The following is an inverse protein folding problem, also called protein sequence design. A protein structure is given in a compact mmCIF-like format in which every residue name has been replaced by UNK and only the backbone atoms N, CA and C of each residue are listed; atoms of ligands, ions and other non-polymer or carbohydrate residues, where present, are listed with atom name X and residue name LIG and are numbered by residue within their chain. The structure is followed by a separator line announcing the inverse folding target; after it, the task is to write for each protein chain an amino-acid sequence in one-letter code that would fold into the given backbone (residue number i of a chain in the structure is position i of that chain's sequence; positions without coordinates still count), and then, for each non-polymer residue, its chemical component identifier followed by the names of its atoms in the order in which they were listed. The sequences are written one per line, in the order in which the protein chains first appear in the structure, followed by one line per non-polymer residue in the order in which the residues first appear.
data_IF_919595707792
#
_entry.id   IF_919595707792
#
_cell.length_a   1.000
_cell.length_b   1.000
_cell.length_c   1.000
_cell.angle_alpha   90.00
_cell.angle_beta   90.00
_cell.angle_gamma   90.00
#
_symmetry.space_group_name_H-M   'P 1'
#
loop_
_entity.id
_entity.type
_entity.pdbx_description
1 polymer ?
#
# COMPACT_ATOMS: atom_id res chain seq x y z
N UNK A 1 13.73 2.64 14.31
CA UNK A 1 13.98 1.40 14.75
C UNK A 1 12.85 0.94 15.00
N UNK A 2 11.63 1.75 15.99
CA UNK A 2 10.64 1.19 16.21
C UNK A 2 9.62 0.78 15.31
N UNK A 3 9.65 1.89 13.97
CA UNK A 3 8.82 2.06 13.09
C UNK A 3 9.43 0.70 12.17
N UNK A 4 10.42 0.43 11.70
CA UNK A 4 10.62 -0.84 11.20
C UNK A 4 10.48 -1.98 11.80
N UNK A 5 10.62 -2.02 12.88
CA UNK A 5 9.59 -3.36 13.69
C UNK A 5 8.12 -3.36 13.64
N UNK A 6 7.42 -2.79 13.83
CA UNK A 6 5.89 -2.52 13.29
C UNK A 6 5.69 -3.02 11.92
N UNK A 7 6.59 -2.43 11.12
CA UNK A 7 6.14 -2.75 9.70
C UNK A 7 6.56 -4.41 9.41
N UNK A 8 7.66 -4.75 10.14
CA UNK A 8 8.01 -6.11 9.86
C UNK A 8 6.83 -7.25 10.81
N UNK A 9 6.50 -6.89 11.70
CA UNK A 9 5.27 -7.48 12.35
C UNK A 9 3.89 -7.44 11.96
N UNK A 10 3.59 -6.42 11.28
CA UNK A 10 2.25 -5.79 10.29
C UNK A 10 1.74 -5.08 11.91
N UNK A 11 2.14 -4.50 12.80
CA UNK A 11 1.71 -3.63 13.91
C UNK A 11 1.67 -2.38 14.04
N UNK A 12 0.66 -1.80 14.25
CA UNK A 12 0.63 -0.30 14.79
C UNK A 12 1.51 0.13 16.27
N UNK A 13 2.04 1.10 15.94
CA UNK A 13 2.35 1.92 17.43
C UNK A 13 1.33 2.65 17.64
N UNK A 14 1.61 3.53 19.14
CA UNK A 14 1.33 5.12 19.76
C UNK A 14 2.20 5.29 20.68
N UNK A 15 2.81 6.32 20.82
CA UNK A 15 3.38 6.64 21.88
C UNK A 15 3.14 7.57 22.70
N UNK A 16 2.89 7.37 24.08
CA UNK A 16 2.39 8.42 24.56
C UNK A 16 3.29 9.42 25.42
N UNK A 17 3.48 10.18 24.74
CA UNK A 17 4.84 10.94 25.59
C UNK A 17 4.61 11.92 26.43
N UNK A 18 3.93 11.82 27.45
CA UNK A 18 3.41 12.29 28.35
C UNK A 18 3.99 11.16 29.74
N UNK A 19 3.13 9.86 29.60
CA UNK A 19 3.88 8.74 30.61
C UNK A 19 5.01 8.31 29.57
N UNK A 20 5.70 8.14 28.64
CA UNK A 20 6.65 7.40 28.23
C UNK A 20 6.47 6.13 27.87
N UNK A 21 5.10 5.91 27.26
CA UNK A 21 4.81 4.30 26.63
C UNK A 21 4.66 4.38 25.87
N UNK A 22 5.11 3.42 25.14
CA UNK A 22 4.68 2.87 23.70
C UNK A 22 3.90 1.68 23.86
N UNK A 23 2.60 1.64 23.20
CA UNK A 23 1.81 0.84 23.09
C UNK A 23 1.80 0.55 21.43
N UNK A 24 1.64 -1.04 21.68
CA UNK A 24 1.86 -1.68 20.34
C UNK A 24 0.36 -2.72 20.44
N UNK A 25 -0.21 -2.51 18.67
CA UNK A 25 -1.50 -3.11 18.52
C UNK A 25 -1.78 -3.60 17.50
N UNK A 26 -2.11 -5.11 17.37
CA UNK A 26 -2.69 -5.52 15.93
C UNK A 26 -3.47 -4.79 15.07
N UNK A 27 -4.34 -4.04 15.59
CA UNK A 27 -5.07 -2.55 15.08
C UNK A 27 -5.22 -1.67 15.77
N UNK A 28 -4.74 -0.23 15.88
CA UNK A 28 -4.91 0.97 16.40
C UNK A 28 -6.12 1.14 16.14
N UNK A 29 -7.16 2.26 17.27
CA UNK A 29 -8.59 2.82 17.37
C UNK A 29 -9.27 1.78 17.47
N UNK A 30 -10.60 2.14 17.19
CA UNK A 30 -12.41 1.31 16.91
C UNK A 30 -12.93 1.52 16.07
N UNK A 31 -13.64 0.34 15.58
CA UNK A 31 -15.01 0.58 14.40
C UNK A 31 -15.94 1.42 15.35
N UNK A 32 -16.55 2.11 15.17
CA UNK A 32 -17.33 3.35 15.61
C UNK A 32 -18.95 2.85 14.82
N UNK A 33 -18.97 2.20 13.68
CA UNK A 33 -19.84 2.12 12.55
C UNK A 33 -19.80 3.81 12.17
N UNK A 34 -19.19 4.74 12.12
CA UNK A 34 -19.46 6.49 11.97
C UNK A 34 -19.04 6.36 10.19
N UNK A 35 -20.45 6.74 10.06
CA UNK A 35 -20.98 6.99 8.57
C UNK A 35 -20.79 8.63 8.34
N UNK A 36 -20.51 8.57 6.91
CA UNK A 36 -20.10 10.05 6.53
C UNK A 36 -20.35 10.17 4.98
N UNK A 37 -21.47 10.99 4.61
CA UNK A 37 -22.08 11.37 3.25
C UNK A 37 -22.34 12.59 2.80
N UNK A 38 -22.41 13.35 1.40
CA UNK A 38 -22.33 14.13 1.62
C UNK A 38 -23.07 15.17 1.72
N UNK A 39 -24.66 14.37 1.82
CA UNK A 39 -25.65 15.12 2.54
C UNK A 39 -25.27 14.82 4.26
N UNK A 40 -24.42 14.22 4.82
CA UNK A 40 -24.14 14.41 6.53
C UNK A 40 -22.83 14.53 6.42
N UNK A 41 -22.47 15.56 7.22
CA UNK A 41 -21.34 15.91 7.40
C UNK A 41 -20.24 16.12 6.36
N UNK A 42 -19.96 15.45 5.56
CA UNK A 42 -18.94 15.72 4.59
C UNK A 42 -18.71 16.56 3.63
N UNK A 43 -18.02 17.70 4.20
CA UNK A 43 -17.41 18.99 2.82
C UNK A 43 -16.77 18.88 2.17
N UNK A 44 -15.47 17.91 1.88
CA UNK A 44 -15.01 17.26 1.26
C UNK A 44 -14.58 16.26 0.60
N UNK A 45 -14.65 15.97 -0.03
CA UNK A 45 -13.59 14.45 -0.75
C UNK A 45 -12.99 15.13 -2.11
N UNK A 46 -11.63 14.84 -1.89
CA UNK A 46 -11.05 14.93 -3.11
C UNK A 46 -10.10 13.34 -3.15
N UNK A 47 -10.07 12.84 -4.37
CA UNK A 47 -9.52 11.91 -4.76
C UNK A 47 -8.19 12.14 -5.50
N UNK A 48 -7.01 11.60 -4.83
CA UNK A 48 -5.61 12.01 -5.50
C UNK A 48 -5.34 10.50 -5.80
N UNK A 49 -4.55 9.58 -7.48
CA UNK A 49 -4.49 8.82 -7.58
C UNK A 49 -2.66 8.89 -8.41
N UNK A 50 -1.97 8.17 -7.24
CA UNK A 50 -0.15 8.12 -7.75
C UNK A 50 -0.11 6.88 -8.75
N UNK A 51 0.32 7.56 -10.11
CA UNK A 51 0.42 6.85 -11.37
C UNK A 51 2.48 6.24 -11.24
N UNK A 52 2.88 6.90 -10.61
CA UNK A 52 4.59 7.05 -10.46
C UNK A 52 4.74 5.53 -10.24
N UNK A 53 4.48 5.38 -9.02
CA UNK A 53 4.92 4.05 -8.79
C UNK A 53 3.59 2.97 -9.18
N UNK A 54 2.83 3.40 -10.05
CA UNK A 54 1.92 1.79 -10.62
C UNK A 54 2.72 1.29 -11.74
N UNK A 55 2.38 0.26 -11.65
CA UNK A 55 3.36 -0.84 -12.69
C UNK A 55 2.62 -2.23 -12.58
N UNK A 56 2.29 -2.37 -14.42
CA UNK A 56 2.51 -3.82 -14.63
C UNK A 56 3.08 -4.82 -15.11
N UNK A 57 4.19 -4.62 -15.47
CA UNK A 57 5.18 -5.53 -15.71
C UNK A 57 6.71 -4.96 -15.38
N UNK A 58 7.22 -5.85 -14.32
CA UNK A 58 8.61 -6.12 -13.85
C UNK A 58 9.36 -6.96 -14.48
N UNK A 59 11.04 -6.00 -14.70
CA UNK A 59 11.99 -6.41 -15.11
C UNK A 59 12.58 -6.84 -14.14
N UNK A 60 13.49 -7.86 -14.03
CA UNK A 60 14.30 -8.22 -12.49
C UNK A 60 15.79 -7.75 -13.10
N UNK A 61 15.97 -6.71 -12.41
CA UNK A 61 17.73 -6.55 -13.05
C UNK A 61 19.03 -7.18 -12.22
N UNK A 62 19.77 -7.83 -13.31
CA UNK A 62 20.76 -8.88 -12.42
C UNK A 62 21.64 -7.96 -12.01
N UNK A 63 22.41 -7.92 -11.04
CA UNK A 63 23.54 -7.39 -10.67
C UNK A 63 25.02 -8.44 -10.62
N UNK A 64 26.10 -7.51 -11.11
CA UNK A 64 27.32 -8.57 -11.22
C UNK A 64 27.74 -9.70 -9.89
N UNK A 65 26.83 -9.72 -9.18
CA UNK A 65 26.99 -11.34 -8.40
C UNK A 65 26.22 -12.39 -8.26
N UNK A 66 25.16 -12.10 -9.05
CA UNK A 66 24.39 -12.68 -9.15
C UNK A 66 24.51 -14.36 -9.98
N UNK A 67 24.18 -15.74 -9.32
CA UNK A 67 24.25 -16.86 -10.01
C UNK A 67 23.07 -16.68 -10.96
N UNK A 68 23.00 -17.36 -11.68
CA UNK A 68 21.75 -17.73 -12.53
C UNK A 68 21.12 -16.92 -13.61
N UNK A 69 20.36 -17.83 -14.04
CA UNK A 69 19.81 -16.48 -15.27
C UNK A 69 18.14 -16.59 -15.14
N UNK A 70 17.52 -15.34 -14.66
CA UNK A 70 16.01 -15.18 -14.66
C UNK A 70 15.28 -15.77 -15.76
N UNK A 71 15.47 -15.85 -16.95
CA UNK A 71 14.93 -17.16 -17.82
C UNK A 71 14.64 -18.15 -17.88
N UNK A 72 15.91 -18.86 -17.29
CA UNK A 72 15.78 -20.31 -17.13
C UNK A 72 14.79 -20.75 -16.28
N UNK A 73 14.75 -19.66 -15.07
CA UNK A 73 13.48 -20.22 -13.79
C UNK A 73 12.07 -19.37 -13.98
N UNK A 74 11.62 -18.81 -15.08
CA UNK A 74 10.90 -18.48 -15.24
C UNK A 74 10.39 -18.41 -16.44
N UNK A 75 10.08 -19.43 -16.65
CA UNK A 75 9.26 -20.10 -18.15
C UNK A 75 10.22 -19.10 -19.87
N UNK A 76 11.35 -18.90 -19.88
CA UNK A 76 11.85 -18.33 -20.82
C UNK A 76 11.32 -16.82 -20.79
N UNK A 77 10.97 -16.59 -20.28
CA UNK A 77 10.89 -14.62 -19.21
C UNK A 77 12.20 -14.09 -18.91
N UNK A 78 11.84 -12.94 -19.20
CA UNK A 78 12.94 -12.36 -18.94
C UNK A 78 12.13 -10.53 -18.09
N UNK A 79 10.95 -10.97 -17.51
CA UNK A 79 10.23 -10.18 -16.90
C UNK A 79 8.85 -11.03 -16.54
N UNK A 80 8.39 -10.36 -15.29
CA UNK A 80 7.29 -10.47 -14.55
C UNK A 80 6.01 -9.68 -14.99
N UNK A 81 4.70 -10.35 -14.71
CA UNK A 81 3.59 -9.24 -15.26
C UNK A 81 2.31 -9.50 -14.03
N UNK A 82 1.43 -8.49 -14.03
CA UNK A 82 -0.09 -8.78 -13.65
C UNK A 82 -0.28 -8.08 -14.00
N UNK A 83 -1.42 -7.85 -14.46
CA UNK A 83 -2.91 -6.97 -15.32
C UNK A 83 -4.20 -7.08 -14.51
N UNK A 84 -4.40 -7.98 -13.24
CA UNK A 84 -5.44 -8.02 -12.75
C UNK A 84 -6.42 -6.34 -12.69
N UNK A 85 -6.03 -5.16 -12.57
CA UNK A 85 -6.24 -4.18 -12.72
C UNK A 85 -6.23 -3.34 -13.54
N UNK A 86 -5.50 -3.62 -15.00
CA UNK A 86 -5.61 -2.88 -16.00
C UNK A 86 -5.17 -3.23 -16.93
N UNK A 87 -5.42 -3.26 -18.22
CA UNK A 87 -4.81 -4.49 -19.12
C UNK A 87 -3.59 -3.20 -19.85
N UNK A 88 -2.96 -1.96 -19.82
CA UNK A 88 -2.13 -1.59 -20.10
C UNK A 88 -0.97 -1.76 -19.50
N UNK A 89 0.17 -1.58 -20.40
CA UNK A 89 1.45 -2.20 -20.09
C UNK A 89 2.34 -1.10 -19.87
N UNK A 90 2.75 -1.32 -18.16
CA UNK A 90 3.09 -0.08 -17.52
C UNK A 90 4.86 -1.17 -17.27
N UNK A 91 5.39 -0.66 -17.89
CA UNK A 91 7.07 -0.92 -16.97
C UNK A 91 7.83 -0.42 -16.08
N UNK A 92 7.80 -1.55 -15.07
CA UNK A 92 9.06 -1.28 -13.65
C UNK A 92 10.25 -1.86 -13.82
N UNK A 93 11.46 -1.52 -13.73
CA UNK A 93 12.50 -2.32 -13.21
C UNK A 93 12.64 -2.38 -11.76
N UNK A 94 13.06 -3.97 -11.40
CA UNK A 94 13.66 -4.07 -10.05
C UNK A 94 14.87 -4.64 -9.78
N UNK A 95 15.57 -3.89 -8.88
CA UNK A 95 16.48 -4.19 -8.58
C UNK A 95 17.03 -4.61 -7.15
N UNK A 96 17.71 -5.65 -7.14
CA UNK A 96 18.21 -6.00 -5.21
C UNK A 96 19.85 -6.12 -5.51
N UNK A 97 20.19 -5.17 -4.52
CA UNK A 97 22.25 -5.42 -4.89
C UNK A 97 22.59 -6.67 -4.17
N UNK A 98 21.20 -6.90 -3.00
CA UNK A 98 22.41 -8.33 -1.67
C UNK A 98 21.42 -9.80 -2.96
N UNK A 99 20.87 -9.71 -3.71
CA UNK A 99 20.54 -10.97 -4.50
C UNK A 99 21.90 -11.63 -4.98
N UNK A 100 22.01 -12.71 -4.70
CA UNK A 100 23.28 -14.15 -5.01
C UNK A 100 22.60 -14.79 -5.89
N UNK A 101 21.54 -15.07 -6.19
CA UNK A 101 20.80 -16.09 -6.83
C UNK A 101 19.23 -15.60 -7.69
N UNK A 102 18.99 -16.00 -8.93
CA UNK A 102 17.95 -15.85 -9.29
C UNK A 102 16.63 -15.90 -9.20
N UNK A 103 16.63 -16.84 -8.19
CA UNK A 103 15.63 -17.05 -7.24
C UNK A 103 15.10 -16.13 -6.67
N UNK A 104 16.07 -15.47 -5.76
CA UNK A 104 16.11 -14.57 -4.60
C UNK A 104 15.69 -13.29 -5.52
N UNK A 105 16.30 -13.36 -6.73
CA UNK A 105 15.70 -11.74 -7.19
C UNK A 105 14.64 -11.88 -7.52
N UNK A 106 14.09 -13.14 -8.53
CA UNK A 106 12.82 -13.27 -9.04
C UNK A 106 11.64 -13.02 -7.83
N UNK A 107 11.64 -13.67 -6.88
CA UNK A 107 10.91 -13.60 -5.47
C UNK A 107 10.72 -12.19 -5.10
N UNK A 108 11.66 -10.96 -5.11
CA UNK A 108 11.67 -9.91 -4.72
C UNK A 108 10.97 -9.27 -5.32
N UNK A 109 11.36 -9.65 -6.84
CA UNK A 109 10.45 -9.16 -7.48
C UNK A 109 8.94 -8.89 -8.54
N UNK A 110 8.75 -10.59 -7.63
CA UNK A 110 7.26 -10.59 -7.24
C UNK A 110 6.43 -10.34 -6.16
N UNK A 111 7.15 -9.63 -5.23
CA UNK A 111 6.47 -9.24 -3.52
C UNK A 111 7.13 -7.55 -4.33
N UNK A 112 7.59 -6.72 -5.38
CA UNK A 112 7.50 -5.90 -5.78
C UNK A 112 6.51 -5.39 -6.60
N UNK A 113 6.43 -6.69 -8.06
CA UNK A 113 5.31 -6.58 -8.37
C UNK A 113 3.49 -6.34 -7.81
N UNK A 114 3.55 -7.04 -7.10
CA UNK A 114 2.20 -7.38 -6.09
C UNK A 114 1.77 -5.94 -5.22
N UNK A 115 3.09 -4.87 -4.80
CA UNK A 115 3.06 -4.15 -4.51
C UNK A 115 2.43 -2.70 -5.46
N UNK A 116 3.25 -2.54 -6.62
CA UNK A 116 2.88 -1.73 -7.30
C UNK A 116 1.72 -1.75 -8.67
N UNK A 117 1.42 -3.31 -8.60
CA UNK A 117 0.22 -3.16 -9.44
C UNK A 117 -1.23 -3.03 -8.60
N UNK A 118 -1.42 -2.76 -7.56
CA UNK A 118 -2.43 -2.22 -6.66
C UNK A 118 -2.35 -0.75 -6.91
N UNK A 119 -3.21 0.63 -7.80
CA UNK A 119 -3.73 1.39 -7.82
C UNK A 119 -3.80 2.17 -6.61
N UNK A 120 -2.82 3.05 -5.71
CA UNK A 120 -2.44 3.63 -4.54
C UNK A 120 -3.47 5.04 -5.17
N UNK A 121 -4.68 4.67 -3.84
CA UNK A 121 -5.68 5.53 -4.35
C UNK A 121 -5.48 6.81 -2.69
N UNK A 122 -5.10 8.08 -2.66
CA UNK A 122 -5.62 8.88 -1.56
C UNK A 122 -6.97 9.69 -1.41
N UNK A 123 -7.21 9.88 -0.07
CA UNK A 123 -8.13 10.54 -0.05
C UNK A 123 -8.08 12.03 0.66
N UNK A 124 -8.59 13.04 0.24
CA UNK A 124 -8.45 14.38 1.04
C UNK A 124 -9.64 14.27 1.72
N UNK A 125 -10.19 14.72 3.33
CA UNK A 125 -11.62 14.64 3.78
C UNK A 125 -11.48 15.24 4.28
N UNK A 126 -12.70 16.63 4.39
CA UNK A 126 -12.85 17.83 5.77
C UNK A 126 -14.22 17.49 5.55
N UNK A 127 -14.88 17.26 7.06
CA UNK A 127 -15.92 17.28 8.09
C UNK A 127 -16.12 18.19 8.64
N UNK A 128 -17.49 18.27 8.44
CA UNK A 128 -18.10 19.81 8.96
C UNK A 128 -18.20 20.61 10.18
N UNK A 129 -18.81 19.10 11.51
CA UNK A 129 -18.63 18.63 12.34
C UNK A 129 -18.59 17.36 12.97
N UNK A 130 -17.30 16.77 13.98
CA UNK A 130 -17.28 15.54 14.74
C UNK A 130 -17.96 15.78 15.52
N UNK A 131 -19.02 14.79 15.73
CA UNK A 131 -19.77 15.01 17.01
C UNK A 131 -19.43 14.31 17.83
N UNK A 132 -18.54 13.36 17.28
CA UNK A 132 -17.84 12.35 18.17
C UNK A 132 -16.15 12.96 17.97
N UNK A 133 -15.68 12.55 18.75
CA UNK A 133 -13.67 12.72 18.65
C UNK A 133 -13.34 11.61 18.02
N UNK A 134 -13.12 11.68 16.91
CA UNK A 134 -12.21 10.29 16.15
C UNK A 134 -10.68 10.89 16.44
N UNK A 135 -10.25 9.61 16.92
CA UNK A 135 -9.41 8.95 17.31
C UNK A 135 -7.75 8.56 15.64
N UNK A 136 -7.21 8.13 16.25
CA UNK A 136 -5.89 8.16 15.25
C UNK A 136 -6.02 6.87 15.31
N UNK A 137 -6.41 6.23 13.99
CA UNK A 137 -6.67 4.62 13.72
C UNK A 137 -8.04 4.33 13.79
N UNK A 138 -8.96 5.14 13.87
CA UNK A 138 -10.21 5.20 14.12
C UNK A 138 -10.74 4.24 12.72
N UNK A 139 -11.69 3.71 12.29
CA UNK A 139 -12.52 3.13 10.79
C UNK A 139 -13.93 4.07 10.91
N UNK A 140 -13.68 4.53 10.11
CA UNK A 140 -14.46 5.27 9.73
C UNK A 140 -15.37 4.83 7.70
N UNK A 141 -16.47 5.11 7.57
CA UNK A 141 -16.81 4.69 6.30
C UNK A 141 -17.50 6.18 6.03
N UNK A 142 -17.40 6.31 4.85
CA UNK A 142 -17.32 7.45 3.72
C UNK A 142 -17.50 6.73 2.78
N UNK A 143 -19.12 7.76 2.34
CA UNK A 143 -20.00 7.40 0.86
C UNK A 143 -20.01 8.59 0.13
N UNK A 144 -19.41 8.65 -1.24
CA UNK A 144 -19.72 9.77 -1.92
C UNK A 144 -20.82 8.93 -2.77
N UNK A 145 -22.19 9.54 -2.42
CA UNK A 145 -23.62 9.17 -3.79
C UNK A 145 -23.18 9.66 -4.84
N UNK A 146 -22.91 10.79 -5.32
CA UNK A 146 -22.13 11.60 -5.80
C UNK A 146 -21.96 10.51 -7.25
N UNK A 147 -20.46 10.10 -6.54
CA UNK A 147 -19.51 9.44 -7.39
C UNK A 147 -19.61 7.72 -7.30
N UNK A 148 -20.72 7.45 -6.59
CA UNK A 148 -20.97 5.89 -6.26
C UNK A 148 -19.85 5.45 -5.53
N UNK A 149 -19.33 5.99 -4.72
CA UNK A 149 -17.57 5.37 -4.18
C UNK A 149 -17.79 5.28 -2.63
N UNK A 150 -17.93 4.15 -2.45
CA UNK A 150 -17.78 3.59 -0.75
C UNK A 150 -16.10 3.62 -0.30
N UNK A 151 -15.30 4.21 0.36
CA UNK A 151 -14.59 4.07 1.23
C UNK A 151 -14.42 3.23 2.68
N UNK A 152 -13.86 2.54 3.29
CA UNK A 152 -13.58 2.21 4.39
C UNK A 152 -12.13 2.05 4.97
#
# INVERSE_FOLDING_TARGET
MIRKIANDFSQEFWFDTKNKILYIYDNLGKDFGAFYSNELKLKLLKRFSNSYEYGTVVYPVPNDKMSGNIWTINEGRDYIENYDYTNKRIVKFYEDKDATHAEQLLKGAQEYLNEICVPKTTYEIALTDIGSTIGLGDIIIIVDKIKNTKIK
#
